data_IF_918726196117
#
_entry.id   IF_918726196117
#
_cell.length_a   1.000
_cell.length_b   1.000
_cell.length_c   1.000
_cell.angle_alpha   90.00
_cell.angle_beta   90.00
_cell.angle_gamma   90.00
#
_symmetry.space_group_name_H-M   'P 1'
#
loop_
_entity.id
_entity.type
_entity.pdbx_description
1 polymer ?
#
# COMPACT_ATOMS: atom_id res chain seq x y z
N UNK A 1 31.83 -4.39 -18.09
CA UNK A 1 30.65 -4.67 -18.16
C UNK A 1 29.55 -5.19 -17.04
N UNK A 2 29.81 -3.92 -16.19
CA UNK A 2 29.56 -4.08 -14.82
C UNK A 2 28.13 -3.05 -14.11
N UNK A 3 27.59 -2.51 -14.88
CA UNK A 3 26.74 -1.30 -14.60
C UNK A 3 25.46 -1.49 -14.67
N UNK A 4 24.39 -2.36 -15.24
CA UNK A 4 23.60 -2.34 -15.30
C UNK A 4 22.64 -3.36 -14.20
N UNK A 5 23.38 -4.54 -13.91
CA UNK A 5 22.81 -5.14 -12.61
C UNK A 5 21.99 -4.56 -11.61
N UNK A 6 22.82 -3.25 -11.16
CA UNK A 6 22.28 -2.58 -10.02
C UNK A 6 21.20 -2.04 -10.18
N UNK A 7 20.64 -2.06 -11.34
CA UNK A 7 19.21 -0.86 -11.75
C UNK A 7 18.06 -1.91 -11.00
N UNK A 8 18.38 -3.18 -11.42
CA UNK A 8 17.54 -4.81 -10.69
C UNK A 8 18.18 -5.11 -9.73
N UNK A 9 17.70 -4.30 -8.11
CA UNK A 9 17.75 -4.64 -6.77
C UNK A 9 17.48 -5.75 -6.93
N UNK A 10 18.21 -6.92 -6.37
CA UNK A 10 17.87 -8.40 -6.29
C UNK A 10 16.37 -8.90 -5.69
N UNK A 11 15.74 -9.67 -5.89
CA UNK A 11 14.72 -10.39 -6.15
C UNK A 11 14.04 -9.96 -4.50
N UNK A 12 15.50 -10.54 -3.79
CA UNK A 12 14.83 -10.21 -2.31
C UNK A 12 15.01 -8.47 -1.71
N UNK A 13 15.65 -7.64 -2.24
CA UNK A 13 15.44 -6.26 -1.43
C UNK A 13 13.84 -5.83 -1.83
N UNK A 14 13.49 -6.38 -3.15
CA UNK A 14 11.80 -6.10 -3.76
C UNK A 14 10.96 -6.87 -3.15
N UNK A 15 11.24 -7.72 -2.56
CA UNK A 15 10.42 -8.50 -1.27
C UNK A 15 9.75 -7.46 -0.14
N UNK A 16 10.34 -7.40 0.60
CA UNK A 16 9.85 -6.11 1.54
C UNK A 16 9.20 -5.02 0.96
N UNK A 17 9.80 -4.43 0.12
CA UNK A 17 8.42 -3.42 -0.34
C UNK A 17 6.82 -4.16 -1.35
N UNK A 18 7.07 -5.26 -1.44
CA UNK A 18 6.01 -6.23 -2.30
C UNK A 18 5.21 -6.70 -1.04
N UNK A 19 6.27 -6.77 -0.11
CA UNK A 19 4.83 -7.67 1.45
C UNK A 19 4.28 -6.43 2.48
N UNK A 20 4.81 -5.45 2.27
CA UNK A 20 4.27 -4.23 2.39
C UNK A 20 3.46 -3.78 2.04
N UNK A 21 3.13 -3.78 0.72
CA UNK A 21 1.98 -3.50 -0.24
C UNK A 21 1.05 -4.10 0.04
N UNK A 22 1.40 -5.49 -0.03
CA UNK A 22 0.19 -6.55 0.02
C UNK A 22 -0.27 -6.54 1.36
N UNK A 23 0.22 -6.04 2.59
CA UNK A 23 -0.25 -6.05 4.03
C UNK A 23 -1.35 -4.98 4.06
N UNK A 24 -1.12 -3.97 2.75
CA UNK A 24 -1.61 -2.33 3.55
C UNK A 24 -2.79 -2.53 2.19
N UNK A 25 -2.90 -3.38 0.92
CA UNK A 25 -3.67 -3.50 0.23
C UNK A 25 -5.10 -4.45 1.08
N UNK A 26 -4.81 -4.90 1.79
CA UNK A 26 -5.66 -6.21 2.40
C UNK A 26 -6.88 -5.45 2.93
N UNK A 27 -5.96 -4.53 4.36
CA UNK A 27 -7.60 -3.60 4.62
C UNK A 27 -8.34 -2.88 3.94
N UNK A 28 -7.21 -1.99 2.86
CA UNK A 28 -8.22 -0.92 1.90
C UNK A 28 -9.10 -1.84 0.67
N UNK A 29 -8.86 -2.65 0.64
CA UNK A 29 -9.91 -3.98 -0.77
C UNK A 29 -10.99 -4.53 0.52
N UNK A 30 -11.00 -4.32 1.77
CA UNK A 30 -11.52 -5.22 2.89
C UNK A 30 -12.91 -3.78 3.12
N UNK A 31 -12.06 -2.60 3.32
CA UNK A 31 -13.37 -1.56 3.41
C UNK A 31 -13.80 -1.40 1.76
N UNK A 32 -13.34 -1.14 0.78
CA UNK A 32 -14.22 -0.69 -0.30
C UNK A 32 -14.96 -2.08 -0.70
N UNK A 33 -15.00 -3.25 -0.30
CA UNK A 33 -15.63 -4.15 -0.55
C UNK A 33 -17.13 -4.00 0.53
N UNK A 34 -16.67 -3.92 2.13
CA UNK A 34 -17.49 -3.85 2.93
C UNK A 34 -17.21 -2.86 4.31
N UNK A 35 -17.76 -1.40 3.87
CA UNK A 35 -17.04 -0.38 4.51
C UNK A 35 -17.87 -0.48 6.10
N UNK A 36 -19.22 -1.03 5.99
CA UNK A 36 -19.54 -1.20 7.42
C UNK A 36 -19.09 -2.22 8.38
N UNK A 37 -18.16 -2.88 8.21
CA UNK A 37 -17.60 -4.13 8.81
C UNK A 37 -16.40 -3.07 9.82
N UNK A 38 -16.16 -3.24 11.33
CA UNK A 38 -14.81 -2.93 11.76
C UNK A 38 -13.61 -3.72 11.31
N UNK A 39 -12.78 -2.74 11.16
CA UNK A 39 -11.80 -2.99 10.48
C UNK A 39 -10.67 -1.82 10.77
N UNK A 40 -9.89 -2.17 11.84
CA UNK A 40 -9.16 -1.54 12.92
C UNK A 40 -7.68 -1.36 12.06
N UNK A 41 -7.49 -2.16 11.22
CA UNK A 41 -6.54 -1.84 10.10
C UNK A 41 -6.20 -0.71 9.20
N UNK A 42 -7.31 -0.80 8.57
CA UNK A 42 -8.43 0.82 7.86
C UNK A 42 -7.80 2.00 8.82
N UNK A 43 -8.54 1.39 9.83
CA UNK A 43 -8.30 2.86 10.32
C UNK A 43 -6.93 3.47 11.01
N UNK A 44 -6.07 2.48 10.88
CA UNK A 44 -4.43 2.76 11.18
C UNK A 44 -3.83 3.40 9.60
N UNK A 45 -4.29 2.90 8.44
CA UNK A 45 -3.73 3.07 7.06
C UNK A 45 -4.50 4.15 6.71
N UNK A 46 -6.02 4.58 6.21
CA UNK A 46 -6.57 5.78 5.86
C UNK A 46 -5.99 7.43 6.36
N UNK A 47 -5.56 7.48 7.41
CA UNK A 47 -4.88 8.92 7.34
C UNK A 47 -3.93 9.13 6.85
N UNK A 48 -3.13 7.95 6.55
CA UNK A 48 -1.57 8.00 5.91
C UNK A 48 -1.91 8.13 4.49
N UNK A 49 -3.02 7.70 3.64
CA UNK A 49 -3.64 7.71 2.31
C UNK A 49 -3.04 9.39 1.61
N UNK A 50 -2.54 9.27 0.76
CA UNK A 50 -2.83 10.67 0.22
C UNK A 50 -4.20 11.39 -0.13
N UNK A 51 -4.66 12.38 0.01
CA UNK A 51 -5.56 12.80 -0.42
C UNK A 51 -5.80 13.62 -1.52
N UNK A 52 -6.54 14.24 -1.89
CA UNK A 52 -7.10 15.38 -3.18
C UNK A 52 -7.23 16.70 -2.40
N UNK A 53 -7.38 17.91 -3.04
CA UNK A 53 -7.51 19.36 -2.25
C UNK A 53 -8.66 19.35 -1.59
N UNK A 54 -9.77 18.62 -2.05
CA UNK A 54 -11.32 18.96 -1.34
C UNK A 54 -11.17 17.73 0.11
N UNK A 55 -9.70 16.73 0.22
CA UNK A 55 -9.46 15.90 1.19
C UNK A 55 -10.07 14.74 1.43
N UNK A 56 -10.52 14.42 0.02
CA UNK A 56 -10.78 12.99 -0.23
C UNK A 56 -9.83 12.02 -0.36
N UNK A 57 -9.75 10.31 0.20
CA UNK A 57 -8.68 9.62 -0.61
C UNK A 57 -9.21 8.87 -1.30
N UNK A 58 -10.46 8.87 -1.82
CA UNK A 58 -11.20 8.94 -3.54
C UNK A 58 -10.60 9.64 -4.17
N UNK A 59 -9.44 9.48 -4.72
CA UNK A 59 -8.34 10.91 -5.73
C UNK A 59 -9.29 11.08 -7.21
#
# INVERSE_FOLDING_TARGET
MTLVSRILSSHQTNSAGLQIADLTARPIGRHVLDSTQPNRAWDIIEPKLRRNPAGDVKG
#
